data_IF_439410769731
#
_entry.id   IF_439410769731
#
_cell.length_a   1.000
_cell.length_b   1.000
_cell.length_c   1.000
_cell.angle_alpha   90.00
_cell.angle_beta   90.00
_cell.angle_gamma   90.00
#
_symmetry.space_group_name_H-M   'P 1'
#
loop_
_entity.id
_entity.type
_entity.pdbx_description
1 polymer ?
#
# COMPACT_ATOMS: atom_id res chain seq x y z
N UNK A 1 -79.85 -6.90 7.98
CA UNK A 1 -78.64 -5.80 8.36
C UNK A 1 -77.46 -6.74 7.82
N UNK A 2 -76.34 -6.66 7.04
CA UNK A 2 -75.04 -7.74 7.51
C UNK A 2 -74.86 -6.69 5.84
N UNK A 3 -73.69 -5.64 5.85
CA UNK A 3 -73.32 -4.78 4.68
C UNK A 3 -71.73 -5.38 4.39
N UNK A 4 -71.78 -6.24 3.49
CA UNK A 4 -70.24 -6.68 2.89
C UNK A 4 -69.29 -5.31 2.69
N UNK A 5 -68.78 -4.82 3.52
CA UNK A 5 -67.36 -4.12 3.21
C UNK A 5 -66.35 -4.47 1.99
N UNK A 6 -66.25 -4.61 0.88
CA UNK A 6 -65.15 -4.99 0.01
C UNK A 6 -63.73 -3.78 0.28
N UNK A 7 -63.05 -4.34 0.91
CA UNK A 7 -62.00 -3.64 0.99
C UNK A 7 -61.08 -3.62 -0.18
N UNK A 8 -60.81 -2.99 -0.70
CA UNK A 8 -59.70 -2.99 -1.82
C UNK A 8 -58.17 -2.98 -1.24
N UNK A 9 -57.35 -4.34 -0.91
CA UNK A 9 -56.11 -3.74 -0.70
C UNK A 9 -55.29 -3.99 -1.93
N UNK A 10 -54.73 -2.43 -1.69
CA UNK A 10 -53.70 -1.73 -2.64
C UNK A 10 -52.54 -2.78 -2.47
N UNK A 11 -52.13 -3.44 -3.22
CA UNK A 11 -50.93 -3.89 -3.28
C UNK A 11 -49.86 -2.43 -3.88
N UNK A 12 -49.19 -1.90 -2.60
CA UNK A 12 -48.28 -1.33 -2.45
C UNK A 12 -46.88 -2.29 -3.41
N UNK A 13 -47.13 -1.65 -4.57
CA UNK A 13 -45.74 -2.35 -5.52
C UNK A 13 -44.36 -1.65 -4.65
N UNK A 14 -43.81 -2.67 -4.01
CA UNK A 14 -41.99 -1.72 -3.34
C UNK A 14 -41.16 -2.45 -4.79
N UNK A 15 -40.88 -1.12 -5.44
CA UNK A 15 -40.03 -0.85 -6.08
C UNK A 15 -38.48 -0.94 -5.79
N UNK A 16 -37.72 -1.83 -5.73
CA UNK A 16 -36.15 -1.15 -5.33
C UNK A 16 -36.12 -0.39 -5.89
N UNK A 17 -35.34 0.78 -5.11
CA UNK A 17 -35.11 1.83 -5.04
C UNK A 17 -33.31 1.19 -6.18
N UNK A 18 -33.51 1.26 -7.21
CA UNK A 18 -31.73 1.05 -8.02
C UNK A 18 -31.32 1.98 -7.60
N UNK A 19 -30.23 1.79 -6.79
CA UNK A 19 -29.21 2.89 -6.17
C UNK A 19 -28.20 3.27 -7.45
N UNK A 20 -28.19 3.79 -7.63
CA UNK A 20 -26.74 4.06 -8.53
C UNK A 20 -25.86 3.60 -7.80
N UNK A 21 -24.41 2.59 -8.09
CA UNK A 21 -23.25 2.53 -7.38
C UNK A 21 -22.21 3.38 -7.53
N UNK A 22 -21.72 3.48 -5.98
CA UNK A 22 -20.39 4.28 -5.84
C UNK A 22 -20.15 3.26 -5.00
N UNK A 23 -18.43 3.12 -5.59
CA UNK A 23 -17.59 2.51 -4.61
C UNK A 23 -16.75 3.72 -4.05
N UNK A 24 -16.46 4.20 -3.17
CA UNK A 24 -15.47 5.35 -2.38
C UNK A 24 -14.20 4.58 -2.31
N UNK A 25 -13.80 2.89 -2.26
CA UNK A 25 -12.57 2.71 -2.33
C UNK A 25 -11.68 2.24 -3.45
N UNK A 26 -10.02 2.71 -3.31
CA UNK A 26 -9.49 1.76 -4.45
C UNK A 26 -9.83 0.68 -4.90
N UNK A 27 -9.44 -0.21 -4.24
CA UNK A 27 -9.37 -1.63 -4.32
C UNK A 27 -10.53 -1.77 -4.88
N UNK A 28 -11.73 -1.55 -4.82
CA UNK A 28 -13.44 -1.69 -5.14
C UNK A 28 -13.23 -0.68 -6.78
N UNK A 29 -12.63 -0.23 -7.02
CA UNK A 29 -12.79 1.06 -7.99
C UNK A 29 -13.92 0.16 -9.46
N UNK A 30 -14.60 1.24 -9.58
CA UNK A 30 -15.52 0.71 -10.63
C UNK A 30 -15.02 0.34 -12.27
N UNK A 31 -15.31 -0.75 -12.67
CA UNK A 31 -14.79 -1.07 -14.32
C UNK A 31 -15.42 0.07 -15.13
N UNK A 32 -14.79 1.07 -15.92
CA UNK A 32 -15.51 1.97 -17.02
C UNK A 32 -15.15 1.76 -18.42
N UNK A 33 -16.23 2.02 -18.86
CA UNK A 33 -16.02 2.10 -20.42
C UNK A 33 -15.94 3.57 -21.06
N UNK A 34 -15.85 3.80 -22.03
CA UNK A 34 -16.24 5.28 -23.18
C UNK A 34 -17.58 5.32 -23.63
N UNK A 35 -18.29 4.08 -23.36
CA UNK A 35 -19.77 4.50 -23.48
C UNK A 35 -20.57 5.97 -23.45
N UNK A 36 -21.99 5.87 -23.22
CA UNK A 36 -22.88 6.77 -23.38
C UNK A 36 -23.18 7.32 -22.01
N UNK A 37 -22.81 8.39 -21.99
CA UNK A 37 -22.84 9.26 -20.56
C UNK A 37 -23.81 8.86 -19.43
N UNK A 38 -23.20 8.57 -18.46
CA UNK A 38 -23.96 7.66 -17.15
C UNK A 38 -24.00 8.79 -15.90
N UNK A 39 -25.11 8.91 -15.30
CA UNK A 39 -24.97 9.40 -14.05
C UNK A 39 -24.26 8.36 -13.01
N UNK A 40 -23.56 9.31 -12.12
CA UNK A 40 -23.02 8.88 -10.76
C UNK A 40 -23.44 9.61 -9.66
N UNK A 41 -23.14 8.87 -8.53
CA UNK A 41 -23.32 9.63 -7.36
C UNK A 41 -21.82 9.28 -6.44
N UNK A 42 -21.72 10.21 -5.80
CA UNK A 42 -20.29 10.41 -4.48
C UNK A 42 -21.06 10.16 -3.22
N UNK A 43 -21.07 9.52 -2.15
CA UNK A 43 -21.22 9.87 -0.97
C UNK A 43 -20.31 8.91 -0.24
N UNK A 44 -19.74 9.06 0.60
CA UNK A 44 -19.06 8.98 2.05
C UNK A 44 -17.50 9.07 0.96
N UNK A 45 -16.72 8.30 2.13
CA UNK A 45 -15.28 7.83 2.18
C UNK A 45 -14.89 6.38 2.27
N UNK A 46 -15.51 5.29 1.82
CA UNK A 46 -15.22 3.73 1.99
C UNK A 46 -15.38 3.48 3.48
N UNK A 47 -15.32 1.99 3.58
CA UNK A 47 -14.64 1.32 4.59
C UNK A 47 -13.40 0.83 4.58
N UNK A 48 -12.17 1.54 3.68
CA UNK A 48 -11.15 1.81 3.75
C UNK A 48 -10.80 3.00 3.88
N UNK A 49 -9.88 3.46 4.60
CA UNK A 49 -9.19 5.06 4.34
C UNK A 49 -8.02 5.11 3.42
N UNK A 50 -8.57 5.07 1.78
CA UNK A 50 -7.81 5.05 0.80
C UNK A 50 -6.18 5.81 1.60
N UNK A 51 -6.03 7.05 2.30
CA UNK A 51 -5.15 7.94 2.25
C UNK A 51 -5.12 7.95 3.76
N UNK A 52 -4.38 7.52 4.65
CA UNK A 52 -4.21 7.66 6.04
C UNK A 52 -4.09 8.61 6.63
N UNK A 53 -4.87 9.50 7.23
CA UNK A 53 -5.34 11.00 7.82
C UNK A 53 -3.55 11.56 8.25
N UNK A 54 -3.29 10.73 9.35
CA UNK A 54 -2.09 10.75 9.70
C UNK A 54 -0.51 10.32 9.30
N UNK A 55 -0.57 9.94 8.17
CA UNK A 55 0.33 9.37 7.69
C UNK A 55 0.41 10.47 6.19
N UNK A 56 -0.29 10.54 5.53
CA UNK A 56 -0.51 10.82 4.08
C UNK A 56 -1.70 12.26 3.91
N UNK A 57 -1.11 13.38 4.06
CA UNK A 57 -1.73 14.84 3.85
C UNK A 57 -1.81 15.22 2.66
N UNK A 58 -0.99 14.95 1.93
CA UNK A 58 -1.17 14.78 0.13
C UNK A 58 -0.70 14.06 -0.55
N UNK A 59 -1.83 14.04 -1.91
CA UNK A 59 -1.48 13.02 -2.86
C UNK A 59 -1.51 14.07 -4.32
N UNK A 60 -0.11 14.01 -4.75
CA UNK A 60 -0.08 15.06 -5.94
C UNK A 60 -0.92 16.46 -5.31
N UNK A 61 -1.45 16.83 -6.36
CA UNK A 61 -2.43 18.07 -5.96
C UNK A 61 -3.45 18.10 -4.99
N UNK A 62 -4.31 16.93 -4.81
CA UNK A 62 -5.03 16.63 -3.36
C UNK A 62 -4.44 16.85 -2.46
N UNK A 63 -4.83 17.67 -1.38
CA UNK A 63 -4.53 18.15 -0.12
C UNK A 63 -5.68 17.78 0.94
N UNK A 64 -5.00 17.41 2.29
CA UNK A 64 -6.07 17.33 3.25
C UNK A 64 -6.33 18.84 3.50
N UNK A 65 -7.22 19.51 3.12
CA UNK A 65 -8.20 20.49 3.40
C UNK A 65 -7.98 21.04 4.80
N UNK A 66 -8.26 22.23 4.97
CA UNK A 66 -8.14 22.83 6.73
C UNK A 66 -8.98 22.36 7.39
N UNK A 67 -10.49 21.46 7.17
CA UNK A 67 -11.43 20.84 8.56
C UNK A 67 -10.61 19.40 8.68
N UNK A 68 -10.18 19.72 9.98
CA UNK A 68 -9.98 18.42 10.69
C UNK A 68 -10.65 17.04 10.61
N UNK A 69 -11.93 16.89 9.61
CA UNK A 69 -13.23 16.18 9.80
C UNK A 69 -12.85 15.79 8.40
N UNK A 70 -12.44 16.53 7.33
CA UNK A 70 -11.90 16.07 5.84
C UNK A 70 -11.06 15.52 5.39
N UNK A 71 -10.62 14.03 5.46
CA UNK A 71 -9.33 13.86 4.47
C UNK A 71 -9.26 13.77 3.10
N UNK A 72 -8.33 13.20 2.57
CA UNK A 72 -8.21 13.41 1.11
C UNK A 72 -9.44 12.51 0.72
N UNK A 73 -10.00 11.80 0.99
CA UNK A 73 -11.49 11.00 0.92
C UNK A 73 -12.18 11.32 1.83
N UNK A 74 -12.99 11.91 1.73
CA UNK A 74 -14.36 12.40 1.97
C UNK A 74 -15.99 12.17 1.45
N UNK A 75 -15.91 12.56 0.19
CA UNK A 75 -17.06 11.96 -0.71
C UNK A 75 -16.39 11.78 -2.21
N UNK A 76 -16.21 10.20 -1.96
CA UNK A 76 -15.44 10.01 -3.32
C UNK A 76 -16.13 8.45 -3.90
N UNK A 77 -15.65 8.48 -5.16
CA UNK A 77 -15.94 7.29 -6.29
C UNK A 77 -14.48 7.54 -7.13
N UNK A 78 -14.38 5.81 -6.85
CA UNK A 78 -13.01 5.24 -8.11
C UNK A 78 -13.77 4.97 -9.34
N UNK A 79 -13.13 4.97 -9.96
CA UNK A 79 -13.17 4.16 -11.52
C UNK A 79 -11.54 4.07 -12.08
N UNK A 80 -12.48 2.54 -12.45
CA UNK A 80 -10.86 1.94 -13.36
C UNK A 80 -11.22 2.02 -14.43
N UNK A 81 -10.13 2.41 -15.80
CA UNK A 81 -10.18 2.32 -17.21
C UNK A 81 -8.97 1.39 -17.56
N UNK A 82 -8.79 1.03 -18.36
CA UNK A 82 -8.42 0.47 -19.53
C UNK A 82 -8.19 1.04 -20.96
N UNK A 83 -6.81 1.55 -21.39
CA UNK A 83 -6.84 1.86 -22.57
C UNK A 83 -6.97 0.97 -23.81
N UNK A 84 -7.69 0.91 -24.68
CA UNK A 84 -7.96 -0.48 -25.66
C UNK A 84 -7.33 -0.15 -26.86
N UNK A 85 -7.14 1.18 -27.27
CA UNK A 85 -6.68 1.65 -28.05
C UNK A 85 -5.26 3.12 -27.46
N UNK A 86 -3.97 3.04 -28.43
CA UNK A 86 -3.00 3.90 -28.21
C UNK A 86 -4.12 5.55 -28.85
N UNK A 87 -3.49 6.29 -28.41
CA UNK A 87 -3.71 7.82 -28.38
C UNK A 87 -3.74 8.99 -27.44
N UNK A 88 -4.75 9.80 -27.85
CA UNK A 88 -5.03 11.00 -26.61
C UNK A 88 -6.32 10.55 -25.87
N UNK A 89 -6.26 9.87 -24.89
CA UNK A 89 -7.68 9.78 -23.77
C UNK A 89 -7.74 10.83 -22.93
N UNK A 90 -9.38 11.66 -23.07
CA UNK A 90 -9.69 12.57 -21.91
C UNK A 90 -10.66 12.05 -21.30
N UNK A 91 -11.43 12.91 -20.49
CA UNK A 91 -12.42 12.96 -19.55
C UNK A 91 -12.99 14.37 -19.26
N UNK A 92 -14.02 14.64 -19.18
CA UNK A 92 -15.06 15.92 -18.63
C UNK A 92 -15.93 14.49 -17.93
N UNK A 93 -15.95 16.04 -16.59
CA UNK A 93 -16.19 15.51 -15.32
C UNK A 93 -17.41 16.79 -14.98
N UNK A 94 -18.67 16.22 -15.47
CA UNK A 94 -19.68 17.64 -15.02
C UNK A 94 -20.68 17.56 -13.68
N UNK A 95 -20.70 18.30 -13.42
CA UNK A 95 -21.28 18.90 -12.15
C UNK A 95 -22.45 18.58 -12.37
N UNK A 96 -23.51 18.09 -11.69
CA UNK A 96 -25.25 18.06 -12.09
C UNK A 96 -26.08 18.87 -10.73
N UNK A 97 -27.16 19.03 -11.14
CA UNK A 97 -27.84 19.46 -10.08
C UNK A 97 -28.77 18.11 -8.88
N UNK A 98 -28.51 18.42 -7.59
CA UNK A 98 -28.87 17.52 -6.55
C UNK A 98 -30.48 17.80 -6.50
N UNK A 99 -30.74 16.89 -5.20
CA UNK A 99 -32.30 17.05 -5.66
C UNK A 99 -33.01 18.52 -5.11
N UNK A 100 -32.15 19.09 -4.42
CA UNK A 100 -32.41 21.01 -4.61
C UNK A 100 -32.89 21.66 -5.98
N UNK A 101 -31.78 20.84 -6.83
CA UNK A 101 -31.97 21.79 -8.25
C UNK A 101 -30.82 22.42 -8.60
N UNK A 102 -29.59 22.86 -7.51
CA UNK A 102 -28.87 23.72 -7.66
C UNK A 102 -27.91 22.57 -7.71
N UNK A 103 -26.74 23.20 -8.57
CA UNK A 103 -25.32 22.38 -8.58
C UNK A 103 -24.30 22.81 -7.24
N UNK A 104 -24.23 22.73 -6.50
CA UNK A 104 -23.44 22.25 -5.21
C UNK A 104 -22.25 21.68 -4.99
N UNK A 105 -22.18 20.95 -6.22
CA UNK A 105 -20.76 19.70 -6.14
C UNK A 105 -19.48 20.75 -6.37
N UNK A 106 -18.93 20.53 -6.55
CA UNK A 106 -16.87 20.90 -6.77
C UNK A 106 -16.04 19.74 -7.03
N UNK A 107 -16.18 18.89 -8.23
CA UNK A 107 -15.56 18.00 -8.66
C UNK A 107 -14.02 18.45 -8.77
N UNK A 108 -13.30 17.75 -7.47
CA UNK A 108 -12.08 17.08 -7.84
C UNK A 108 -11.64 16.15 -8.34
N UNK A 109 -10.40 15.60 -8.42
CA UNK A 109 -10.13 14.38 -8.92
C UNK A 109 -8.47 14.26 -9.34
N UNK A 110 -8.00 13.00 -8.88
CA UNK A 110 -6.69 12.52 -9.28
C UNK A 110 -6.68 11.40 -10.29
N UNK A 111 -6.12 11.31 -11.46
CA UNK A 111 -5.54 9.93 -12.10
C UNK A 111 -4.08 9.68 -12.00
N UNK A 112 -4.30 8.45 -11.66
CA UNK A 112 -3.18 7.40 -11.34
C UNK A 112 -2.70 6.43 -11.96
N UNK A 113 -1.55 6.28 -12.57
CA UNK A 113 -1.05 4.95 -13.38
C UNK A 113 -0.13 5.61 -14.22
N UNK A 114 0.47 4.76 -15.38
CA UNK A 114 -0.81 3.72 -15.76
C UNK A 114 -0.07 2.34 -14.92
N UNK A 115 -0.77 1.33 -14.47
CA UNK A 115 -0.38 0.03 -13.94
C UNK A 115 0.34 -0.09 -12.83
N UNK A 116 -0.12 1.23 -12.08
CA UNK A 116 -0.02 1.46 -10.34
C UNK A 116 -0.98 0.26 -9.75
N UNK A 117 -0.62 0.16 -8.48
CA UNK A 117 -1.61 -1.02 -7.72
C UNK A 117 -2.35 0.28 -6.63
N UNK A 118 -3.12 0.00 -6.08
CA UNK A 118 -3.81 0.68 -5.15
C UNK A 118 -2.96 0.57 -3.83
N UNK A 119 -2.38 -0.13 -3.47
CA UNK A 119 -1.50 -0.38 -2.54
C UNK A 119 -0.02 1.14 -1.92
N UNK A 120 0.31 1.12 -3.45
CA UNK A 120 0.90 2.43 -3.58
C UNK A 120 0.33 3.37 -3.36
N UNK A 121 -0.98 3.71 -4.22
CA UNK A 121 -2.01 4.60 -4.24
C UNK A 121 -2.05 4.97 -2.79
N UNK A 122 -2.36 4.35 -1.91
CA UNK A 122 -2.75 4.15 -0.67
C UNK A 122 -1.75 4.77 0.48
N UNK A 123 -0.43 3.90 0.09
CA UNK A 123 0.66 3.99 0.79
C UNK A 123 0.98 5.90 -0.28
N UNK A 124 1.20 6.32 -0.60
CA UNK A 124 1.74 7.40 -1.23
C UNK A 124 2.65 7.32 -1.88
N UNK A 125 3.42 5.98 -2.37
CA UNK A 125 4.43 5.88 -3.51
C UNK A 125 3.93 6.69 -4.84
N UNK A 126 2.74 5.74 -5.24
CA UNK A 126 2.06 6.14 -6.41
C UNK A 126 1.57 7.90 -6.18
N UNK A 127 2.08 8.90 -6.81
CA UNK A 127 1.48 10.00 -7.59
C UNK A 127 0.81 10.17 -8.31
N UNK A 128 -0.25 11.16 -9.00
CA UNK A 128 -1.11 11.07 -9.71
C UNK A 128 -0.60 11.77 -10.58
N UNK A 129 -0.68 11.32 -11.93
CA UNK A 129 -0.19 11.58 -13.46
C UNK A 129 -0.93 12.78 -14.12
N UNK A 130 -2.10 13.06 -13.36
CA UNK A 130 -3.25 13.68 -13.65
C UNK A 130 -4.29 14.47 -12.49
N UNK A 131 -4.11 15.61 -12.05
CA UNK A 131 -4.98 16.45 -10.70
C UNK A 131 -5.53 17.79 -11.47
N UNK A 132 -6.75 17.74 -10.05
CA UNK A 132 -6.91 19.26 -10.00
C UNK A 132 -8.22 19.27 -8.50
N UNK A 133 -7.56 20.60 -8.23
CA UNK A 133 -7.75 20.74 -7.19
C UNK A 133 -8.43 22.69 -6.99
N UNK A 134 -8.96 22.91 -7.66
CA UNK A 134 -8.83 24.12 -8.52
C UNK A 134 -10.72 24.37 -8.56
N UNK A 135 -11.16 25.72 -8.01
CA UNK A 135 -12.31 26.54 -8.36
C UNK A 135 -12.62 26.39 -9.72
N UNK A 136 -13.14 25.86 -10.05
CA UNK A 136 -14.20 25.77 -11.46
C UNK A 136 -15.04 27.16 -11.86
N UNK A 137 -14.71 27.85 -12.54
CA UNK A 137 -15.92 28.75 -13.29
C UNK A 137 -16.81 28.30 -14.19
N UNK A 138 -16.48 26.77 -14.42
CA UNK A 138 -17.91 26.59 -15.36
C UNK A 138 -18.48 24.57 -14.31
N UNK A 139 -19.22 24.30 -14.61
CA UNK A 139 -19.74 22.82 -14.21
C UNK A 139 -18.92 21.96 -14.67
N UNK A 140 -17.88 22.11 -15.22
CA UNK A 140 -16.62 20.90 -15.91
C UNK A 140 -15.16 20.97 -15.13
N UNK A 141 -14.74 19.78 -15.06
CA UNK A 141 -13.25 19.56 -14.69
C UNK A 141 -13.00 18.36 -15.56
N UNK A 142 -11.83 18.23 -16.15
CA UNK A 142 -11.40 16.99 -16.40
C UNK A 142 -9.68 17.04 -17.11
N UNK A 143 -9.87 16.35 -17.96
CA UNK A 143 -8.42 16.00 -19.07
C UNK A 143 -9.06 16.42 -20.12
N UNK A 144 -8.28 17.30 -21.16
CA UNK A 144 -8.63 17.57 -22.28
C UNK A 144 -8.69 19.23 -22.70
N UNK A 145 -10.01 19.37 -23.38
CA UNK A 145 -10.70 20.75 -23.33
C UNK A 145 -11.91 20.84 -22.84
N UNK A 146 -11.87 21.68 -22.31
CA UNK A 146 -13.77 21.98 -21.44
C UNK A 146 -14.43 22.68 -22.46
N UNK A 147 -15.54 21.32 -22.49
CA UNK A 147 -16.85 21.39 -23.28
C UNK A 147 -17.82 22.70 -23.44
N UNK A 148 -17.49 23.87 -22.44
CA UNK A 148 -18.40 24.14 -21.91
C UNK A 148 -17.54 25.95 -22.60
N UNK A 149 -16.46 25.95 -22.44
CA UNK A 149 -15.94 27.51 -22.17
C UNK A 149 -14.96 27.23 -23.74
N UNK A 150 -14.08 25.75 -23.94
CA UNK A 150 -13.09 26.30 -25.34
C UNK A 150 -11.58 25.70 -24.43
N UNK A 151 -11.31 25.64 -23.22
CA UNK A 151 -10.38 26.25 -22.75
C UNK A 151 -9.55 24.41 -22.26
N UNK A 152 -8.61 24.70 -23.63
CA UNK A 152 -7.51 23.75 -23.44
C UNK A 152 -6.90 23.44 -22.03
N UNK A 153 -7.00 22.40 -22.07
CA UNK A 153 -5.89 21.65 -20.48
C UNK A 153 -4.45 21.73 -20.52
N UNK A 154 -3.87 22.01 -19.69
CA UNK A 154 -2.67 22.80 -19.37
C UNK A 154 -1.19 21.56 -18.86
N UNK A 155 -0.12 21.28 -19.41
CA UNK A 155 0.51 20.74 -18.86
C UNK A 155 0.70 20.13 -17.08
N UNK A 156 0.48 19.13 -16.43
CA UNK A 156 0.32 18.61 -15.20
C UNK A 156 1.17 18.88 -14.79
N UNK A 157 1.18 19.57 -13.40
CA UNK A 157 2.71 19.99 -12.65
C UNK A 157 2.13 20.13 -10.99
N UNK A 158 3.48 19.29 -9.96
CA UNK A 158 3.04 18.74 -8.76
C UNK A 158 2.37 20.11 -7.85
N UNK A 159 1.13 19.73 -7.36
CA UNK A 159 0.38 20.92 -6.96
C UNK A 159 -0.35 21.49 -7.97
N UNK A 160 -0.60 21.01 -8.91
CA UNK A 160 -1.02 21.57 -10.10
C UNK A 160 -2.79 22.61 -10.07
N UNK A 161 -3.06 23.32 -9.96
CA UNK A 161 -4.23 24.42 -10.56
C UNK A 161 -5.08 24.81 -11.52
N UNK A 162 -4.89 23.44 -12.24
CA UNK A 162 -5.65 23.48 -13.67
C UNK A 162 -6.75 22.73 -13.22
N UNK A 163 -8.16 23.67 -13.65
CA UNK A 163 -9.59 22.76 -13.86
C UNK A 163 -9.41 22.53 -15.17
N UNK A 164 -8.48 22.28 -15.90
CA UNK A 164 -8.10 21.41 -17.24
C UNK A 164 -6.97 20.64 -17.37
N UNK A 165 -6.99 19.60 -17.01
CA UNK A 165 -5.29 19.38 -17.48
C UNK A 165 -5.56 18.62 -19.11
N UNK A 166 -4.29 18.84 -19.66
CA UNK A 166 -3.89 18.20 -20.92
C UNK A 166 -4.31 16.86 -20.67
N UNK A 167 -4.53 16.23 -22.41
CA UNK A 167 -4.38 14.64 -22.99
C UNK A 167 -3.51 13.91 -22.01
N UNK A 168 -4.29 12.97 -21.93
CA UNK A 168 -3.46 11.49 -21.56
C UNK A 168 -2.43 11.12 -22.68
N UNK A 169 -1.73 10.84 -23.16
CA UNK A 169 -1.42 9.94 -24.50
C UNK A 169 -0.90 8.17 -23.86
N UNK A 170 -1.66 7.41 -24.37
CA UNK A 170 -1.78 6.44 -24.19
C UNK A 170 -1.64 5.24 -24.69
N UNK A 171 -0.53 4.02 -24.15
CA UNK A 171 -0.65 2.94 -24.93
C UNK A 171 -2.00 1.83 -25.02
N UNK A 172 -2.36 0.92 -25.68
CA UNK A 172 -3.09 -0.19 -25.72
C UNK A 172 -2.64 -1.13 -24.42
N UNK A 173 -3.31 -1.45 -23.80
CA UNK A 173 -3.76 -2.49 -22.62
C UNK A 173 -3.34 -1.58 -21.04
N UNK A 174 -2.85 -0.15 -20.97
CA UNK A 174 -2.22 0.86 -19.86
C UNK A 174 -3.78 1.06 -18.75
N UNK A 175 -3.24 0.63 -17.82
CA UNK A 175 -4.82 0.92 -16.77
C UNK A 175 -4.91 1.98 -16.00
N UNK A 176 -5.92 2.90 -15.36
CA UNK A 176 -5.69 4.51 -14.91
C UNK A 176 -6.39 4.08 -13.97
N UNK A 177 -6.17 4.37 -12.97
CA UNK A 177 -7.15 4.46 -11.57
C UNK A 177 -7.93 6.30 -11.64
N UNK A 178 -9.06 6.69 -11.95
CA UNK A 178 -9.67 7.98 -11.35
C UNK A 178 -10.22 7.81 -10.03
N UNK A 179 -9.78 9.03 -8.89
CA UNK A 179 -10.16 9.23 -8.24
C UNK A 179 -10.98 10.51 -8.03
N UNK A 180 -12.52 10.11 -7.97
CA UNK A 180 -13.31 11.77 -7.83
C UNK A 180 -14.13 11.93 -6.22
N UNK A 181 -13.12 13.37 -6.16
CA UNK A 181 -13.70 13.68 -4.66
C UNK A 181 -14.35 14.93 -4.69
N UNK A 182 -15.35 15.06 -3.61
CA UNK A 182 -15.97 15.96 -3.45
C UNK A 182 -15.58 16.63 -2.18
N UNK A 183 -14.59 17.71 -1.84
CA UNK A 183 -14.41 18.40 -0.93
C UNK A 183 -15.39 19.08 0.01
N UNK A 184 -16.36 19.26 -0.33
CA UNK A 184 -17.24 19.78 0.04
C UNK A 184 -18.45 18.92 0.83
N UNK A 185 -18.35 19.28 2.09
CA UNK A 185 -19.87 18.41 2.81
C UNK A 185 -20.72 18.35 2.17
N UNK A 186 -21.79 17.44 1.38
CA UNK A 186 -22.86 17.42 0.95
C UNK A 186 -23.96 18.04 2.13
N UNK A 187 -23.99 19.64 1.59
CA UNK A 187 -24.64 20.80 2.52
C UNK A 187 -25.94 20.30 2.58
N UNK A 188 -26.56 19.08 2.48
CA UNK A 188 -27.73 18.55 3.01
C UNK A 188 -27.38 17.10 3.39
N UNK A 189 -26.86 16.52 3.32
CA UNK A 189 -26.22 15.19 3.88
C UNK A 189 -26.59 14.26 2.43
N UNK A 190 -26.85 14.64 1.66
CA UNK A 190 -27.62 13.64 0.29
C UNK A 190 -26.49 13.20 -0.80
N UNK A 191 -26.20 12.39 -1.36
CA UNK A 191 -25.58 11.87 -2.43
C UNK A 191 -25.23 13.02 -3.43
N UNK A 192 -24.12 13.55 -4.02
CA UNK A 192 -24.38 14.30 -5.31
C UNK A 192 -23.90 13.90 -6.52
N UNK A 193 -24.77 14.20 -7.34
CA UNK A 193 -24.37 13.28 -8.98
C UNK A 193 -23.50 14.02 -9.87
N UNK A 194 -22.61 13.35 -10.64
CA UNK A 194 -21.92 14.27 -11.66
C UNK A 194 -22.14 12.79 -12.61
N UNK A 195 -22.03 13.56 -14.04
CA UNK A 195 -21.77 12.52 -14.95
C UNK A 195 -20.08 12.48 -15.94
N UNK A 196 -19.90 11.75 -15.94
CA UNK A 196 -18.21 11.11 -16.59
C UNK A 196 -18.51 11.21 -18.07
N UNK A 197 -17.81 11.40 -18.58
CA UNK A 197 -18.02 11.13 -20.12
C UNK A 197 -16.27 11.24 -20.85
N UNK A 198 -16.01 10.00 -21.33
CA UNK A 198 -14.24 10.14 -21.71
C UNK A 198 -14.76 11.02 -23.13
N UNK A 199 -13.55 11.79 -23.76
CA UNK A 199 -12.78 12.27 -24.92
C UNK A 199 -11.55 12.26 -25.70
N UNK A 200 -11.35 12.98 -26.41
CA UNK A 200 -10.14 12.63 -27.19
C UNK A 200 -9.75 12.00 -28.48
N UNK A 201 -8.62 11.56 -29.28
CA UNK A 201 -8.65 11.18 -30.52
C UNK A 201 -9.02 10.05 -30.47
N UNK A 202 -8.42 9.18 -29.35
CA UNK A 202 -8.77 7.69 -29.61
C UNK A 202 -10.18 7.55 -29.25
N UNK A 203 -10.92 8.22 -28.41
CA UNK A 203 -12.52 7.87 -27.90
C UNK A 203 -12.98 8.75 -29.69
N UNK A 204 -12.93 9.59 -30.14
CA UNK A 204 -12.94 10.29 -31.35
C UNK A 204 -13.49 9.34 -32.66
N UNK A 205 -11.89 8.54 -32.67
CA UNK A 205 -12.12 7.78 -33.63
C UNK A 205 -12.51 6.57 -33.62
N UNK A 206 -12.65 5.69 -32.62
CA UNK A 206 -14.26 4.63 -32.15
C UNK A 206 -14.22 4.38 -30.61
N UNK A 207 -15.42 5.47 -29.95
CA UNK A 207 -15.75 4.91 -28.78
C UNK A 207 -15.89 3.81 -28.33
N UNK A 208 -16.36 3.18 -28.97
CA UNK A 208 -16.70 0.99 -27.99
C UNK A 208 -14.90 0.68 -28.37
N UNK A 209 -14.45 1.14 -28.98
CA UNK A 209 -12.88 0.30 -28.66
C UNK A 209 -11.32 1.26 -28.51
N UNK A 210 -11.70 2.42 -28.18
CA UNK A 210 -11.12 3.09 -27.33
C UNK A 210 -10.53 3.04 -25.46
N UNK A 211 -11.71 2.61 -25.05
CA UNK A 211 -11.35 1.62 -23.75
C UNK A 211 -11.53 0.36 -24.19
N UNK A 212 -10.75 -0.67 -23.38
CA UNK A 212 -10.94 -1.72 -23.04
C UNK A 212 -12.10 -2.58 -22.71
N UNK A 213 -13.50 -2.63 -22.90
CA UNK A 213 -14.55 -3.23 -22.79
C UNK A 213 -14.55 -4.09 -21.88
N UNK A 214 -13.44 -5.21 -22.05
CA UNK A 214 -13.58 -6.76 -21.32
C UNK A 214 -13.26 -6.17 -20.24
N UNK A 215 -13.05 -5.00 -19.65
CA UNK A 215 -12.90 -5.11 -18.35
C UNK A 215 -13.75 -4.93 -17.38
N UNK A 216 -15.30 -4.24 -18.42
CA UNK A 216 -16.47 -4.48 -17.60
C UNK A 216 -17.31 -6.38 -17.25
N UNK A 217 -16.51 -6.91 -18.34
CA UNK A 217 -16.62 -8.71 -18.33
C UNK A 217 -16.27 -9.05 -16.97
N UNK A 218 -14.99 -8.61 -16.23
CA UNK A 218 -14.57 -8.00 -14.92
C UNK A 218 -15.82 -7.28 -13.97
N UNK A 219 -16.75 -7.95 -13.75
CA UNK A 219 -18.10 -7.21 -12.86
C UNK A 219 -17.50 -7.61 -11.30
N UNK A 220 -16.74 -8.18 -11.26
CA UNK A 220 -16.31 -8.46 -9.98
C UNK A 220 -15.51 -7.29 -9.57
N UNK A 221 -14.68 -6.80 -10.38
CA UNK A 221 -13.64 -5.85 -10.43
C UNK A 221 -12.31 -6.51 -10.72
N UNK A 222 -10.72 -5.83 -10.48
CA UNK A 222 -9.73 -6.34 -10.52
C UNK A 222 -9.30 -6.56 -8.79
N UNK A 223 -8.21 -7.88 -9.23
CA UNK A 223 -7.86 -8.63 -8.50
C UNK A 223 -7.68 -7.59 -7.13
N UNK A 224 -7.84 -8.08 -5.59
CA UNK A 224 -7.90 -6.80 -4.06
C UNK A 224 -6.86 -7.37 -3.94
N UNK A 225 -5.69 -6.85 -3.40
CA UNK A 225 -4.89 -6.79 -2.17
C UNK A 225 -5.58 -6.22 -0.76
N UNK A 226 -5.17 -6.69 -0.08
CA UNK A 226 -5.84 -6.52 1.32
C UNK A 226 -5.12 -7.04 2.92
N UNK A 227 -5.07 -6.03 4.02
CA UNK A 227 -4.51 -6.71 5.42
C UNK A 227 -5.44 -7.41 5.84
N UNK A 228 -4.97 -8.17 6.83
CA UNK A 228 -5.15 -9.16 7.23
C UNK A 228 -6.50 -7.95 8.92
N UNK A 229 -7.47 -7.92 8.92
CA UNK A 229 -8.16 -7.36 9.77
C UNK A 229 -8.87 -6.46 9.30
N UNK A 230 -8.60 -6.31 7.81
CA UNK A 230 -9.60 -5.22 7.04
C UNK A 230 -10.86 -5.59 7.21
N UNK A 231 -11.65 -4.75 7.27
CA UNK A 231 -13.25 -4.73 7.19
C UNK A 231 -13.75 -6.14 5.80
N UNK A 232 -14.64 -6.40 5.52
CA UNK A 232 -15.23 -7.07 4.68
C UNK A 232 -15.00 -6.80 3.66
N UNK A 233 -15.42 -7.77 2.52
CA UNK A 233 -15.15 -7.07 0.96
C UNK A 233 -16.29 -7.70 0.70
N UNK A 234 -17.55 -7.09 0.06
CA UNK A 234 -18.84 -7.28 -0.55
C UNK A 234 -18.96 -7.34 -1.97
N UNK A 235 -18.25 -8.47 -2.99
CA UNK A 235 -18.46 -8.60 -4.20
C UNK A 235 -19.89 -8.58 -4.76
N UNK A 236 -20.27 -8.38 -5.99
CA UNK A 236 -21.79 -8.06 -6.32
C UNK A 236 -21.78 -8.72 -7.86
N UNK A 237 -22.83 -9.57 -8.05
CA UNK A 237 -23.39 -10.60 -9.08
C UNK A 237 -24.38 -9.32 -10.20
N UNK A 238 -24.34 -8.50 -9.24
CA UNK A 238 -25.42 -7.40 -9.51
C UNK A 238 -25.11 -6.84 -11.01
N UNK A 239 -23.74 -6.41 -10.87
CA UNK A 239 -23.00 -5.58 -11.95
C UNK A 239 -23.05 -6.25 -12.95
N UNK A 240 -23.13 -7.90 -13.44
CA UNK A 240 -22.90 -8.47 -14.73
C UNK A 240 -24.00 -8.12 -15.66
N UNK A 241 -23.40 -8.58 -17.24
CA UNK A 241 -24.13 -8.14 -18.25
C UNK A 241 -25.62 -8.74 -17.96
N UNK A 242 -26.07 -10.05 -16.92
CA UNK A 242 -27.44 -10.10 -17.21
C UNK A 242 -28.27 -8.81 -16.67
N UNK A 243 -27.96 -7.92 -16.19
CA UNK A 243 -28.95 -6.56 -15.52
C UNK A 243 -30.09 -7.57 -14.39
N UNK A 244 -31.01 -6.94 -14.40
CA UNK A 244 -32.36 -7.49 -14.14
C UNK A 244 -33.08 -8.78 -13.71
N UNK A 245 -32.51 -9.31 -15.03
CA UNK A 245 -32.48 -10.89 -15.86
C UNK A 245 -31.82 -11.89 -15.13
N UNK A 246 -31.42 -11.81 -13.65
CA UNK A 246 -30.83 -13.11 -13.03
C UNK A 246 -32.08 -13.99 -12.59
N UNK A 247 -31.53 -15.55 -13.02
CA UNK A 247 -32.50 -16.41 -12.70
C UNK A 247 -31.65 -17.78 -11.85
N UNK A 248 -30.26 -17.86 -11.84
CA UNK A 248 -29.70 -18.29 -10.62
C UNK A 248 -27.98 -17.64 -10.40
N UNK A 249 -27.38 -18.18 -9.22
CA UNK A 249 -26.17 -17.46 -9.24
C UNK A 249 -25.15 -18.60 -8.51
N UNK A 250 -24.28 -18.62 -8.82
CA UNK A 250 -23.70 -19.79 -8.37
C UNK A 250 -21.95 -19.63 -7.54
N UNK A 251 -21.79 -19.32 -6.18
CA UNK A 251 -20.25 -18.89 -5.88
C UNK A 251 -19.42 -19.78 -5.58
N UNK A 252 -17.99 -19.30 -5.81
CA UNK A 252 -17.45 -21.33 -5.24
C UNK A 252 -15.79 -20.22 -5.33
N UNK A 253 -14.97 -21.11 -5.13
CA UNK A 253 -13.47 -20.22 -4.02
C UNK A 253 -12.55 -21.33 -4.29
N UNK A 254 -11.11 -20.93 -5.04
CA UNK A 254 -10.43 -22.06 -4.63
C UNK A 254 -9.19 -21.36 -3.77
N UNK A 255 -9.15 -21.70 -2.74
CA UNK A 255 -8.23 -21.05 -1.34
C UNK A 255 -6.66 -21.33 -2.35
N UNK A 256 -6.35 -21.80 -2.34
CA UNK A 256 -4.62 -22.03 -2.83
C UNK A 256 -4.26 -21.77 -3.88
N UNK A 257 -5.54 -21.07 -4.90
CA UNK A 257 -5.36 -20.33 -6.58
C UNK A 257 -4.58 -21.34 -7.34
N UNK A 258 -4.79 -22.69 -7.18
CA UNK A 258 -3.90 -24.00 -7.52
C UNK A 258 -4.83 -24.35 -9.10
N UNK A 259 -5.92 -23.84 -9.28
CA UNK A 259 -6.67 -24.57 -10.37
C UNK A 259 -7.74 -25.13 -10.26
N UNK A 260 -8.29 -25.84 -8.74
CA UNK A 260 -9.14 -26.86 -8.08
C UNK A 260 -10.22 -25.87 -7.09
N UNK A 261 -11.20 -25.92 -7.75
CA UNK A 261 -12.29 -25.35 -6.68
C UNK A 261 -12.53 -25.97 -5.67
N UNK A 262 -12.34 -25.15 -4.61
CA UNK A 262 -12.46 -26.59 -3.48
C UNK A 262 -13.60 -26.16 -2.68
N UNK A 263 -14.34 -25.45 -2.70
CA UNK A 263 -16.15 -24.78 -2.10
C UNK A 263 -17.42 -24.72 -3.26
N UNK A 264 -18.08 -24.60 -3.07
CA UNK A 264 -19.32 -24.01 -3.21
C UNK A 264 -20.00 -22.80 -2.42
N UNK A 265 -19.77 -21.58 -2.35
CA UNK A 265 -20.16 -20.48 -0.72
C UNK A 265 -21.42 -20.41 -0.82
N UNK A 266 -22.03 -20.09 -2.09
CA UNK A 266 -23.45 -19.87 -2.42
C UNK A 266 -24.52 -20.42 -3.17
N UNK A 267 -25.52 -20.37 -3.54
CA UNK A 267 -26.08 -20.59 -4.72
C UNK A 267 -27.86 -20.27 -4.56
N UNK A 268 -28.56 -20.02 -5.90
CA UNK A 268 -29.76 -19.24 -5.67
C UNK A 268 -29.73 -17.86 -6.12
N UNK A 269 -30.74 -17.34 -6.92
CA UNK A 269 -31.47 -15.96 -7.64
C UNK A 269 -31.06 -14.90 -6.49
N UNK A 270 -31.55 -15.19 -5.51
CA UNK A 270 -30.79 -13.87 -4.30
C UNK A 270 -29.38 -14.19 -4.26
N UNK A 271 -28.72 -14.69 -4.35
CA UNK A 271 -27.17 -14.37 -3.48
C UNK A 271 -26.67 -13.65 -4.76
N UNK A 272 -26.75 -12.65 -4.31
CA UNK A 272 -26.70 -11.42 -5.17
C UNK A 272 -25.16 -10.98 -4.70
N UNK A 273 -24.72 -10.93 -3.66
CA UNK A 273 -23.40 -10.89 -2.92
C UNK A 273 -23.34 -11.64 -2.34
N UNK A 274 -21.47 -11.42 -2.37
CA UNK A 274 -20.70 -12.55 -1.54
C UNK A 274 -19.73 -11.45 -0.31
N UNK A 275 -19.97 -11.85 0.69
CA UNK A 275 -19.31 -11.55 1.33
C UNK A 275 -17.59 -11.96 2.04
N UNK A 276 -16.53 -11.67 1.92
CA UNK A 276 -15.22 -11.94 1.62
C UNK A 276 -14.64 -11.50 2.62
N UNK A 277 -14.79 -12.15 3.95
CA UNK A 277 -13.89 -11.54 5.46
C UNK A 277 -12.58 -12.10 5.60
N UNK A 278 -11.19 -11.55 6.06
CA UNK A 278 -10.21 -11.57 6.34
C UNK A 278 -10.07 -12.80 7.87
N UNK A 279 -9.10 -13.55 7.13
CA UNK A 279 -8.03 -13.87 6.39
C UNK A 279 -8.04 -14.70 4.86
N UNK A 280 -9.47 -14.66 4.54
CA UNK A 280 -9.94 -15.56 3.98
C UNK A 280 -9.65 -15.62 2.15
N UNK A 281 -7.97 -15.43 2.36
CA UNK A 281 -7.28 -15.26 0.53
C UNK A 281 -7.80 -16.53 0.20
N UNK A 282 -7.90 -16.20 -1.62
CA UNK A 282 -8.38 -16.98 -2.59
C UNK A 282 -8.72 -16.19 -4.00
N UNK A 283 -8.95 -17.34 -5.28
CA UNK A 283 -9.71 -16.63 -6.43
C UNK A 283 -11.31 -17.36 -5.59
N UNK A 284 -12.14 -16.61 -6.00
CA UNK A 284 -13.73 -16.18 -5.52
C UNK A 284 -14.07 -16.31 -7.20
N UNK A 285 -14.79 -17.08 -7.75
CA UNK A 285 -15.49 -17.36 -8.79
C UNK A 285 -17.18 -17.03 -8.62
N UNK A 286 -18.00 -16.30 -9.74
CA UNK A 286 -19.51 -16.46 -9.81
C UNK A 286 -19.87 -17.01 -10.90
N UNK A 287 -21.00 -17.68 -11.04
CA UNK A 287 -21.62 -17.92 -12.62
C UNK A 287 -22.84 -17.46 -12.20
N UNK A 288 -23.31 -16.56 -13.14
CA UNK A 288 -24.30 -15.56 -13.13
C UNK A 288 -25.36 -16.21 -14.40
N UNK A 289 -26.49 -17.30 -14.47
CA UNK A 289 -27.40 -17.59 -15.16
C UNK A 289 -28.25 -16.68 -15.51
N UNK A 290 -28.66 -15.90 -16.33
CA UNK A 290 -29.83 -15.54 -17.09
C UNK A 290 -31.16 -16.33 -16.97
N UNK A 291 -32.61 -15.36 -17.02
CA UNK A 291 -33.77 -15.92 -17.18
C UNK A 291 -34.00 -16.28 -18.91
N UNK A 292 -33.09 -15.57 -19.77
CA UNK A 292 -32.59 -16.06 -21.13
C UNK A 292 -31.48 -17.26 -21.58
N UNK A 293 -31.03 -18.25 -20.09
CA UNK A 293 -30.66 -19.35 -20.22
C UNK A 293 -29.01 -19.19 -20.72
N UNK A 294 -28.54 -17.91 -20.50
CA UNK A 294 -27.32 -17.28 -20.96
C UNK A 294 -26.37 -17.41 -19.57
N UNK A 295 -25.32 -17.67 -19.81
CA UNK A 295 -24.01 -17.79 -18.48
C UNK A 295 -23.11 -16.64 -18.98
N UNK A 296 -23.45 -16.22 -17.50
CA UNK A 296 -21.98 -14.95 -17.25
C UNK A 296 -21.26 -15.70 -16.09
N UNK A 297 -19.76 -15.49 -16.29
CA UNK A 297 -18.95 -16.28 -15.03
C UNK A 297 -17.87 -14.65 -15.28
N UNK A 298 -17.44 -14.65 -13.91
CA UNK A 298 -16.41 -13.80 -13.65
C UNK A 298 -15.48 -14.56 -12.46
N UNK A 299 -14.53 -14.27 -12.00
CA UNK A 299 -13.45 -14.50 -10.60
C UNK A 299 -12.99 -13.39 -10.31
N UNK A 300 -12.04 -13.34 -9.17
CA UNK A 300 -11.43 -12.33 -8.69
C UNK A 300 -10.28 -13.10 -7.59
N UNK A 301 -9.49 -12.33 -7.58
CA UNK A 301 -8.16 -13.07 -6.82
C UNK A 301 -8.12 -12.07 -5.33
N UNK A 302 -8.37 -12.65 -4.33
CA UNK A 302 -8.46 -11.45 -3.28
C UNK A 302 -7.46 -12.13 -2.51
N UNK A 303 -6.09 -11.21 -2.03
CA UNK A 303 -4.91 -11.67 -1.09
C UNK A 303 -5.02 -10.73 -0.15
N UNK A 304 -4.76 -11.42 1.08
CA UNK A 304 -4.50 -10.94 2.74
C UNK A 304 -3.50 -11.20 2.74
N UNK A 305 -2.82 -9.76 3.35
CA UNK A 305 -1.01 -10.05 3.88
C UNK A 305 -1.01 -9.93 5.34
N UNK A 306 -0.75 -10.04 6.22
CA UNK A 306 -0.83 -10.45 7.75
C UNK A 306 0.33 -8.98 7.76
N UNK A 307 0.27 -8.08 8.83
CA UNK A 307 1.80 -7.61 9.65
C UNK A 307 2.68 -8.20 9.32
N UNK A 308 3.69 -7.15 8.84
CA UNK A 308 5.32 -7.82 8.96
C UNK A 308 5.57 -8.37 10.36
N UNK A 309 6.37 -9.62 10.55
CA UNK A 309 7.05 -10.25 11.50
C UNK A 309 8.25 -10.19 11.67
N UNK A 310 9.49 -10.04 12.34
CA UNK A 310 10.74 -10.57 12.79
C UNK A 310 10.63 -11.74 12.52
N UNK A 311 10.83 -12.88 12.09
CA UNK A 311 11.01 -14.38 12.71
C UNK A 311 12.59 -14.38 13.50
N UNK A 312 13.68 -13.62 12.89
CA UNK A 312 15.26 -13.67 13.08
C UNK A 312 16.24 -12.80 12.71
N UNK A 313 17.57 -12.85 12.33
CA UNK A 313 18.24 -12.17 11.91
C UNK A 313 19.30 -12.97 12.14
N UNK A 314 19.91 -13.59 11.00
CA UNK A 314 20.57 -14.57 10.68
C UNK A 314 22.45 -13.40 10.80
N UNK A 315 23.02 -13.76 11.60
CA UNK A 315 24.77 -13.50 11.30
C UNK A 315 25.24 -13.97 10.54
N UNK A 316 25.64 -13.26 9.45
CA UNK A 316 26.55 -13.91 8.22
C UNK A 316 28.22 -13.73 8.38
N UNK A 317 27.99 -12.68 8.78
CA UNK A 317 29.86 -12.51 9.09
C UNK A 317 29.81 -11.71 10.66
N UNK A 318 30.26 -11.79 12.38
CA UNK A 318 30.76 -10.96 12.78
C UNK A 318 32.45 -11.60 13.12
N UNK A 319 32.38 -10.36 14.26
CA UNK A 319 33.80 -9.86 14.81
C UNK A 319 34.98 -10.16 13.49
N UNK A 320 34.41 -9.64 12.57
CA UNK A 320 35.06 -9.31 11.42
C UNK A 320 35.49 -7.00 11.02
N UNK A 321 35.86 -7.04 10.04
CA UNK A 321 36.28 -5.88 9.45
C UNK A 321 34.64 -5.33 9.02
N UNK A 322 34.00 -6.22 8.93
CA UNK A 322 32.84 -5.81 7.83
C UNK A 322 31.50 -6.98 8.66
N UNK A 323 30.66 -6.47 9.41
CA UNK A 323 29.69 -7.12 10.01
C UNK A 323 28.51 -7.59 9.18
N UNK A 324 27.74 -8.73 8.74
CA UNK A 324 27.02 -8.86 7.92
C UNK A 324 25.50 -9.65 7.95
N UNK A 325 24.47 -9.39 7.87
CA UNK A 325 23.50 -10.01 8.35
C UNK A 325 22.33 -10.27 7.26
N UNK A 326 21.70 -11.06 7.46
CA UNK A 326 20.52 -10.85 6.60
C UNK A 326 19.11 -11.57 7.90
N UNK A 327 18.25 -10.77 7.44
CA UNK A 327 16.96 -10.25 7.78
C UNK A 327 16.00 -11.27 7.38
N UNK A 328 15.02 -11.93 8.70
CA UNK A 328 14.40 -13.68 7.88
C UNK A 328 12.87 -12.64 8.10
N UNK A 329 12.10 -12.30 7.74
CA UNK A 329 10.44 -12.43 8.43
C UNK A 329 9.49 -13.54 8.17
N UNK A 330 8.66 -13.03 8.92
CA UNK A 330 7.55 -14.48 8.95
C UNK A 330 6.07 -13.73 7.70
N UNK A 331 5.76 -14.26 7.17
CA UNK A 331 4.35 -13.81 6.39
C UNK A 331 4.60 -13.99 4.60
N UNK A 332 3.47 -13.63 4.45
CA UNK A 332 3.42 -13.97 2.62
C UNK A 332 3.61 -12.58 1.92
N UNK A 333 3.84 -11.50 3.17
CA UNK A 333 4.12 -10.10 1.95
C UNK A 333 5.49 -9.53 1.41
N UNK A 334 4.93 -8.16 1.02
CA UNK A 334 6.56 -7.89 0.53
C UNK A 334 7.38 -7.00 0.65
N UNK A 335 8.17 -7.34 1.24
CA UNK A 335 8.58 -6.74 2.71
C UNK A 335 10.20 -5.69 1.97
N UNK A 336 10.20 -4.69 2.67
CA UNK A 336 11.53 -3.64 2.46
C UNK A 336 12.20 -3.60 3.65
N UNK A 337 13.30 -3.38 4.12
CA UNK A 337 14.06 -3.27 5.31
C UNK A 337 14.38 -2.21 5.50
N UNK A 338 14.67 -1.41 6.97
CA UNK A 338 16.17 -0.67 7.47
C UNK A 338 16.15 -1.08 8.72
N UNK A 339 17.54 -0.63 9.24
CA UNK A 339 18.87 -1.03 10.06
C UNK A 339 18.61 0.63 10.53
N UNK A 340 18.72 0.49 12.05
CA UNK A 340 19.04 1.74 13.06
C UNK A 340 18.51 3.10 12.42
N UNK A 341 17.55 2.92 11.97
CA UNK A 341 17.04 4.08 11.41
C UNK A 341 17.57 4.74 10.16
N UNK A 342 17.94 3.97 9.02
CA UNK A 342 18.51 4.05 7.87
C UNK A 342 17.61 4.08 7.09
N UNK A 343 17.57 4.22 5.40
CA UNK A 343 16.55 4.14 4.20
C UNK A 343 16.48 2.79 4.28
N UNK A 344 15.06 2.67 3.91
CA UNK A 344 14.46 0.87 3.39
C UNK A 344 15.29 0.87 2.32
N UNK A 345 15.65 -0.46 1.99
CA UNK A 345 15.89 -0.95 0.74
C UNK A 345 15.13 -2.55 0.79
N UNK A 346 15.29 -3.42 -0.30
CA UNK A 346 14.19 -4.38 -0.47
C UNK A 346 15.17 -5.89 -0.50
N UNK A 347 16.72 -5.41 -0.61
CA UNK A 347 17.17 -6.98 0.17
C UNK A 347 17.27 -7.03 1.48
N UNK A 348 17.07 -8.21 1.63
CA UNK A 348 17.00 -8.87 3.28
C UNK A 348 18.64 -8.83 3.88
N UNK A 349 19.59 -8.64 3.41
CA UNK A 349 21.05 -8.25 3.52
C UNK A 349 21.39 -6.53 3.50
N UNK A 350 22.33 -7.28 4.89
CA UNK A 350 23.08 -5.77 5.13
C UNK A 350 24.47 -6.10 5.50
N UNK A 351 25.40 -5.10 4.87
CA UNK A 351 26.26 -5.11 5.07
C UNK A 351 27.20 -3.94 6.11
N UNK A 352 28.31 -4.13 6.65
CA UNK A 352 28.86 -3.38 7.75
C UNK A 352 28.40 -2.78 8.64
N UNK A 353 27.58 -4.04 9.22
CA UNK A 353 26.61 -3.13 10.32
C UNK A 353 27.49 -3.10 11.47
N UNK A 354 27.49 -2.15 12.30
CA UNK A 354 27.96 -1.48 13.83
C UNK A 354 28.01 -2.39 14.22
N UNK A 355 29.48 -2.96 15.52
CA UNK A 355 29.64 -3.99 16.55
C UNK A 355 28.26 -3.08 17.37
N UNK A 356 27.62 -4.36 17.95
CA UNK A 356 26.76 -3.78 19.37
C UNK A 356 25.22 -3.95 19.08
N UNK A 357 24.25 -3.25 19.83
CA UNK A 357 22.98 -3.79 19.50
C UNK A 357 22.48 -2.89 18.42
N UNK A 358 21.86 -3.47 17.51
CA UNK A 358 20.97 -2.64 16.66
C UNK A 358 19.82 -2.59 16.25
N UNK A 359 19.08 -1.78 16.01
CA UNK A 359 17.87 -2.21 15.30
C UNK A 359 16.94 -2.51 14.02
N UNK A 360 16.38 -3.60 13.55
CA UNK A 360 15.52 -3.33 12.44
C UNK A 360 13.58 -2.82 12.69
N UNK A 361 13.59 -2.56 11.38
CA UNK A 361 12.50 -2.22 10.56
C UNK A 361 11.71 -2.96 9.75
N UNK A 362 10.78 -3.72 9.72
CA UNK A 362 10.38 -3.99 8.42
C UNK A 362 9.06 -3.60 7.86
N UNK A 363 9.01 -3.25 6.76
CA UNK A 363 7.99 -2.48 5.97
C UNK A 363 7.04 -3.42 4.75
N UNK A 364 5.84 -3.45 4.95
CA UNK A 364 4.78 -4.42 4.21
C UNK A 364 4.82 -3.68 2.61
N UNK A 365 5.03 -3.90 1.68
CA UNK A 365 5.20 -2.96 0.17
C UNK A 365 3.52 -2.91 0.31
N UNK A 366 2.73 -3.56 0.63
CA UNK A 366 1.43 -4.09 0.13
C UNK A 366 0.80 -3.25 0.94
N UNK A 367 1.27 -2.26 2.23
CA UNK A 367 0.57 -1.07 2.87
C UNK A 367 0.06 -1.77 3.79
N UNK A 368 0.44 -3.20 4.63
CA UNK A 368 -0.43 -4.05 5.96
C UNK A 368 0.23 -3.50 7.05
N UNK A 369 1.74 -2.12 6.69
CA UNK A 369 2.11 -1.87 8.34
C UNK A 369 3.53 -2.05 8.04
N UNK A 370 4.25 -1.10 9.10
CA UNK A 370 5.70 -1.64 9.45
C UNK A 370 5.55 -1.80 10.58
N UNK A 371 6.61 -2.98 11.37
CA UNK A 371 7.25 -3.42 12.02
C UNK A 371 8.00 -2.37 13.55
N UNK A 372 7.53 -2.35 14.71
CA UNK A 372 8.02 -1.01 15.88
C UNK A 372 9.70 -1.83 15.96
N UNK A 373 10.80 -0.83 15.80
CA UNK A 373 12.06 -0.59 15.89
C UNK A 373 12.22 -2.20 17.36
N UNK A 374 13.01 -3.63 16.43
CA UNK A 374 13.31 -4.49 17.09
C UNK A 374 14.88 -4.72 17.28
N UNK A 375 15.01 -4.72 18.11
CA UNK A 375 16.36 -5.07 18.59
C UNK A 375 17.04 -6.17 18.44
N UNK A 376 19.01 -6.51 17.97
CA UNK A 376 19.32 -7.43 17.87
C UNK A 376 20.84 -7.00 17.64
N UNK A 377 21.52 -8.10 18.52
CA UNK A 377 23.01 -7.76 18.69
C UNK A 377 23.61 -8.51 17.11
N UNK A 378 24.91 -7.29 17.27
CA UNK A 378 26.22 -7.96 16.42
C UNK A 378 27.39 -7.66 17.13
N UNK A 379 27.82 -9.06 17.55
CA UNK A 379 29.43 -9.14 18.35
C UNK A 379 30.29 -8.81 17.09
N UNK A 380 30.89 -7.79 18.01
CA UNK A 380 32.12 -7.27 17.31
C UNK A 380 33.25 -6.15 17.98
N UNK A 381 33.99 -5.36 17.30
CA UNK A 381 35.13 -4.31 18.60
C UNK A 381 34.99 -3.42 17.71
N UNK A 382 34.82 -1.97 18.48
CA UNK A 382 35.03 -1.02 17.68
C UNK A 382 36.58 -0.56 16.95
N UNK A 383 36.59 0.04 15.65
CA UNK A 383 37.89 0.19 15.05
C UNK A 383 39.02 1.34 15.66
N UNK A 384 38.06 2.28 16.74
CA UNK A 384 38.96 2.83 17.37
C UNK A 384 38.13 3.55 18.62
N UNK A 385 39.08 4.12 19.72
CA UNK A 385 38.09 4.94 20.81
C UNK A 385 38.82 6.06 21.11
N UNK A 386 38.41 6.73 21.82
CA UNK A 386 39.48 7.79 22.42
C UNK A 386 39.32 8.82 23.80
N UNK A 387 39.97 7.83 24.53
CA UNK A 387 40.23 8.19 25.85
C UNK A 387 40.61 9.39 26.69
N UNK A 388 39.64 10.61 26.47
CA UNK A 388 39.84 12.05 26.61
C UNK A 388 39.08 12.07 27.93
N UNK A 389 38.40 11.15 29.18
CA UNK A 389 37.27 11.71 29.45
C UNK A 389 36.15 12.30 29.53
N UNK A 390 35.54 11.92 28.62
CA UNK A 390 34.56 13.28 27.71
C UNK A 390 33.28 12.02 28.54
N UNK A 391 33.54 10.87 28.46
CA UNK A 391 32.60 9.84 28.54
C UNK A 391 31.66 9.14 27.30
N UNK A 392 32.49 9.32 26.19
CA UNK A 392 31.91 9.10 25.23
C UNK A 392 33.56 7.90 24.39
N UNK A 393 33.21 6.86 24.11
CA UNK A 393 34.57 5.65 23.51
C UNK A 393 35.62 5.98 24.69
N UNK A 394 35.67 6.23 25.69
CA UNK A 394 36.66 6.06 26.57
C UNK A 394 37.28 4.94 27.13
N UNK A 395 36.65 3.82 26.51
CA UNK A 395 37.37 2.20 27.11
C UNK A 395 37.14 1.65 25.56
N UNK A 396 37.89 0.73 24.93
CA UNK A 396 37.62 0.05 24.44
C UNK A 396 37.25 -1.84 24.70
N UNK A 397 36.63 -2.27 24.50
CA UNK A 397 35.66 -3.56 24.62
C UNK A 397 35.40 -4.55 23.17
N UNK A 398 34.92 -5.18 23.01
CA UNK A 398 34.63 -5.90 22.14
C UNK A 398 33.04 -6.12 22.89
N UNK A 399 32.03 -5.60 21.85
CA UNK A 399 30.92 -5.70 22.05
C UNK A 399 29.99 -6.95 21.83
N UNK A 400 29.19 -7.18 22.99
CA UNK A 400 28.11 -8.93 22.66
C UNK A 400 29.12 -9.73 22.75
N UNK A 401 30.53 -9.06 23.96
CA UNK A 401 31.45 -10.79 24.44
C UNK A 401 30.87 -11.44 25.14
N UNK A 402 29.48 -11.08 25.89
CA UNK A 402 28.70 -11.84 27.26
C UNK A 402 28.05 -13.24 26.28
N UNK A 403 27.67 -12.59 24.70
CA UNK A 403 27.01 -13.86 24.05
C UNK A 403 28.39 -15.11 23.90
N UNK A 404 29.17 -14.30 24.25
CA UNK A 404 30.81 -15.60 23.58
C UNK A 404 30.69 -16.47 25.34
N UNK A 405 30.64 -17.55 25.11
CA UNK A 405 31.79 -18.99 26.04
C UNK A 405 33.10 -19.05 26.25
N UNK A 406 33.11 -18.17 27.83
CA UNK A 406 34.64 -18.29 28.41
C UNK A 406 35.89 -17.56 27.37
N UNK A 407 35.62 -16.45 26.70
CA UNK A 407 36.07 -15.23 26.13
C UNK A 407 37.37 -14.66 26.70
N UNK A 408 38.50 -14.42 26.32
CA UNK A 408 39.27 -13.88 26.73
C UNK A 408 40.09 -13.13 25.64
N UNK A 409 40.57 -11.58 26.20
CA UNK A 409 40.59 -10.78 25.22
C UNK A 409 42.35 -10.30 25.62
N UNK A 410 43.29 -10.28 24.59
CA UNK A 410 44.77 -10.13 24.75
C UNK A 410 44.96 -8.87 24.27
N UNK A 411 45.25 -7.49 24.75
CA UNK A 411 45.64 -6.32 23.74
C UNK A 411 47.39 -6.22 23.58
N UNK A 412 47.86 -5.89 22.75
CA UNK A 412 49.40 -5.90 22.03
C UNK A 412 49.61 -4.17 21.52
N UNK A 413 51.00 -4.16 22.00
CA UNK A 413 51.65 -2.76 20.94
C UNK A 413 52.17 -4.08 19.83
N UNK A 414 52.42 -2.70 19.22
CA UNK A 414 52.86 -2.82 17.63
C UNK A 414 54.61 -4.04 17.82
N UNK A 415 55.15 -4.37 18.59
CA UNK A 415 56.30 -5.22 19.68
C UNK A 415 55.39 -6.03 19.56
N UNK A 416 54.33 -6.35 20.03
CA UNK A 416 53.95 -8.10 20.50
C UNK A 416 53.99 -8.22 22.25
N UNK A 417 54.03 -7.10 22.77
CA UNK A 417 54.23 -6.85 24.11
C UNK A 417 52.49 -6.76 24.75
N UNK A 418 52.46 -8.07 25.37
CA UNK A 418 51.22 -7.99 26.49
C UNK A 418 50.72 -6.69 27.10
N UNK A 419 50.08 -5.81 26.86
CA UNK A 419 49.36 -4.31 27.23
C UNK A 419 48.42 -4.98 28.52
N UNK A 420 46.93 -5.28 28.22
CA UNK A 420 46.47 -5.69 28.99
C UNK A 420 45.36 -6.89 28.46
N UNK A 421 44.85 -7.83 29.39
CA UNK A 421 43.90 -8.96 29.33
C UNK A 421 42.96 -8.42 30.07
N UNK A 422 41.63 -8.52 29.04
CA UNK A 422 40.14 -8.41 30.06
C UNK A 422 39.15 -9.44 29.22
N UNK A 423 38.02 -9.60 29.61
CA UNK A 423 37.18 -10.59 29.91
C UNK A 423 35.70 -10.18 30.09
N UNK A 424 34.79 -11.13 29.93
CA UNK A 424 33.24 -10.06 30.14
C UNK A 424 32.52 -9.23 30.96
N UNK A 425 33.52 -9.65 31.83
CA UNK A 425 33.10 -8.61 33.70
C UNK A 425 33.69 -7.21 33.09
N UNK A 426 34.53 -7.31 32.77
CA UNK A 426 36.29 -6.33 32.16
C UNK A 426 35.09 -4.75 31.69
N UNK A 427 35.42 -3.32 32.08
CA UNK A 427 34.81 -2.12 31.90
C UNK A 427 35.55 -1.93 30.54
N UNK A 428 36.50 -2.61 29.37
CA UNK A 428 37.73 -2.63 29.31
C UNK A 428 38.96 -1.49 28.88
N UNK A 429 39.16 -1.58 27.98
CA UNK A 429 40.94 -0.93 28.10
C UNK A 429 40.49 0.76 27.83
N UNK A 430 41.24 1.59 28.89
CA UNK A 430 41.29 3.07 28.82
C UNK A 430 42.39 3.69 28.41
N UNK A 431 43.41 2.96 27.46
CA UNK A 431 44.74 3.01 26.95
C UNK A 431 45.66 3.70 27.72
N UNK A 432 45.67 3.04 28.65
CA UNK A 432 46.54 2.92 30.03
C UNK A 432 47.44 1.77 29.87
N UNK A 433 48.47 1.93 30.19
CA UNK A 433 49.50 0.91 30.76
C UNK A 433 50.50 1.27 32.11
N UNK A 434 50.28 0.37 33.09
CA UNK A 434 50.92 0.59 34.30
C UNK A 434 50.84 1.88 34.65
N UNK A 435 49.28 2.60 34.72
CA UNK A 435 49.36 4.27 35.23
C UNK A 435 49.88 4.85 34.25
N UNK A 436 50.72 4.86 33.07
CA UNK A 436 50.66 5.77 32.32
C UNK A 436 49.76 6.05 30.66
N UNK A 437 49.46 6.87 30.38
CA UNK A 437 48.49 6.73 29.02
C UNK A 437 49.27 6.50 27.70
N UNK A 438 49.64 5.34 26.96
CA UNK A 438 49.68 5.48 25.72
C UNK A 438 49.48 5.93 24.62
N UNK A 439 50.46 6.39 23.53
CA UNK A 439 50.60 7.21 22.26
C UNK A 439 49.33 6.70 21.45
N UNK A 440 48.54 8.08 20.75
CA UNK A 440 47.80 7.66 19.51
C UNK A 440 48.19 6.40 18.31
N UNK A 441 48.01 5.27 18.48
CA UNK A 441 48.80 4.51 17.55
C UNK A 441 47.62 3.48 17.55
N UNK A 442 47.50 2.48 16.32
CA UNK A 442 47.06 1.08 16.13
C UNK A 442 47.92 0.25 17.57
N UNK A 443 46.98 -0.58 18.09
CA UNK A 443 47.27 -1.63 19.08
C UNK A 443 46.09 -2.95 18.49
N UNK A 444 46.84 -4.21 18.68
CA UNK A 444 46.37 -5.30 18.22
C UNK A 444 45.50 -6.05 19.33
N UNK A 445 44.97 -6.87 19.00
CA UNK A 445 44.01 -7.82 19.98
C UNK A 445 43.84 -9.19 19.78
N UNK A 446 44.05 -10.00 20.37
CA UNK A 446 43.81 -11.72 20.36
C UNK A 446 42.41 -12.13 20.97
N UNK A 447 41.57 -12.35 21.15
CA UNK A 447 40.27 -12.59 21.32
C UNK A 447 40.24 -14.39 21.40
N UNK A 448 40.20 -15.11 22.06
CA UNK A 448 39.81 -16.96 22.53
C UNK A 448 38.77 -16.99 23.16
N UNK A 449 37.94 -17.86 22.42
CA UNK A 449 36.32 -17.87 22.80
C UNK A 449 36.05 -19.07 22.30
N UNK A 450 35.05 -19.49 22.84
CA UNK A 450 34.10 -21.21 22.03
C UNK A 450 32.48 -20.40 21.80
N UNK A 451 32.03 -20.73 20.54
CA UNK A 451 31.02 -20.64 20.23
C UNK A 451 29.80 -22.08 19.92
N UNK A 452 28.62 -22.22 20.19
CA UNK A 452 27.63 -22.95 19.84
C UNK A 452 27.78 -22.96 18.96
N UNK A 453 28.40 -24.28 17.60
CA UNK A 453 27.67 -24.66 16.26
C UNK A 453 27.12 -25.31 15.86
N UNK A 454 25.78 -25.39 15.63
CA UNK A 454 24.58 -26.56 16.04
C UNK A 454 25.16 -27.47 16.82
N UNK A 455 25.06 -27.23 18.09
CA UNK A 455 24.71 -27.90 19.15
C UNK A 455 26.35 -28.79 19.91
N UNK A 456 27.55 -27.95 18.61
CA UNK A 456 28.82 -28.59 19.33
C UNK A 456 29.86 -27.36 19.62
N UNK A 457 30.48 -27.27 20.62
CA UNK A 457 30.95 -26.23 21.17
C UNK A 457 32.42 -25.98 20.19
N UNK A 458 32.86 -25.17 19.60
CA UNK A 458 33.80 -24.81 18.64
C UNK A 458 34.72 -23.86 19.20
N UNK A 459 35.92 -24.14 19.51
CA UNK A 459 36.77 -23.09 20.07
C UNK A 459 37.46 -22.11 18.81
N UNK A 460 37.14 -21.09 19.04
CA UNK A 460 37.53 -19.92 18.17
C UNK A 460 38.76 -18.56 18.21
N UNK A 461 39.48 -18.18 17.37
CA UNK A 461 40.24 -17.24 17.37
C UNK A 461 40.56 -16.11 16.86
N UNK A 462 40.25 -15.20 17.26
CA UNK A 462 39.69 -13.51 16.39
C UNK A 462 41.08 -12.57 16.35
N UNK A 463 41.90 -12.46 15.37
CA UNK A 463 42.88 -11.56 15.46
C UNK A 463 43.05 -10.02 14.73
N UNK A 464 43.32 -9.49 15.32
CA UNK A 464 42.49 -7.83 14.79
C UNK A 464 43.04 -6.57 15.33
N UNK A 465 43.11 -5.35 14.48
CA UNK A 465 43.83 -4.33 15.57
C UNK A 465 42.71 -2.86 15.76
N UNK A 466 42.81 -2.24 16.47
CA UNK A 466 42.12 -0.86 16.46
C UNK A 466 42.68 -0.25 17.45
N UNK A 467 42.11 1.36 16.38
CA UNK A 467 43.17 2.93 17.11
C UNK A 467 42.64 3.52 18.31
N UNK A 468 43.95 3.44 18.84
CA UNK A 468 43.92 4.40 20.35
C UNK A 468 43.96 6.28 19.79
N UNK A 469 43.03 7.01 19.93
CA UNK A 469 43.15 8.77 19.49
C UNK A 469 43.44 9.20 20.76
N UNK A 470 43.97 10.20 20.63
CA UNK A 470 43.93 11.20 21.88
C UNK A 470 43.55 12.51 21.06
#
# INVERSE_FOLDING_TARGET
>A
MKNYLVLLLGCLLYVPAVTAQNSPDCRSAIPVCADTVRTWFADGGGDIDDFDPDVIRQSGCLEKGSNTSANIENNTSWFVFRAGTGGQIGFDIEALPGASGTVTAEWDFALYGPDVDCADISNGTAQPIRCNYEVNDTNFTGVGINPENGQVGAPHLTGSQNTYDAFLEVQPGEIYYLLINNYNTNFDGDPEPFSLTFTGNSVNTNQDTALDCTLRDEFLGLDITACEGDPDIVLSALNSPAGPDIADIVWSVDYDDDGTIDATLASGPGETELTVSSPDSGRYFVEVTATTSEVYADDILITFYGEPQLDRVDILADLSDSNNIEIIPVGNGDYEYAINGGPFQESPIFNDVPPGINTVVINDRNGCGTTEPTEFLVIGYPKFFTPNADGIHDTWHILGIEELTEPVVFIFDRYGKLLKQIDETSVGWDGNFNGRPLPSSDYWFRLEYSRDEQGVLVANLVRAHFTLKR
#
